data_IF_488133980618
#
_entry.id   IF_488133980618
#
_cell.length_a   1.000
_cell.length_b   1.000
_cell.length_c   1.000
_cell.angle_alpha   90.00
_cell.angle_beta   90.00
_cell.angle_gamma   90.00
#
_symmetry.space_group_name_H-M   'P 1'
#
loop_
_entity.id
_entity.type
_entity.pdbx_description
1 polymer ?
#
# COMPACT_ATOMS: atom_id res chain seq x y z
N UNK A 1 18.72 -16.99 -2.26
CA UNK A 1 19.25 -16.95 -0.59
C UNK A 1 17.91 -17.46 -0.15
N UNK A 2 18.61 -18.99 0.47
CA UNK A 2 17.50 -19.72 0.89
C UNK A 2 17.34 -19.04 2.27
N UNK A 3 15.62 -19.59 2.22
CA UNK A 3 14.75 -19.04 3.77
C UNK A 3 15.72 -19.67 4.40
N UNK A 4 16.08 -19.48 5.83
CA UNK A 4 16.40 -20.24 6.95
C UNK A 4 15.42 -21.04 7.57
N UNK A 5 16.13 -23.04 7.02
CA UNK A 5 15.88 -23.91 8.11
C UNK A 5 14.34 -24.76 7.61
N UNK A 6 14.05 -24.68 6.64
CA UNK A 6 13.17 -25.27 5.88
C UNK A 6 13.67 -26.28 5.18
N UNK A 7 13.44 -27.49 4.77
CA UNK A 7 14.28 -28.38 3.78
C UNK A 7 13.50 -28.03 2.88
N UNK A 8 14.63 -28.03 2.13
CA UNK A 8 13.91 -27.53 0.43
C UNK A 8 12.85 -28.46 -0.11
N UNK A 9 11.20 -27.61 -0.15
CA UNK A 9 10.49 -28.74 -0.44
C UNK A 9 10.56 -29.11 -2.15
N UNK A 10 9.44 -30.05 -2.32
CA UNK A 10 10.06 -30.49 -3.67
C UNK A 10 9.54 -28.91 -4.99
N UNK A 11 10.62 -28.78 -6.15
CA UNK A 11 10.73 -28.09 -7.13
C UNK A 11 9.24 -27.53 -7.19
N UNK A 12 8.70 -26.46 -7.31
CA UNK A 12 7.29 -25.98 -8.33
C UNK A 12 7.66 -25.92 -9.90
N UNK A 13 7.72 -26.82 -10.69
CA UNK A 13 7.92 -26.79 -12.17
C UNK A 13 7.20 -26.40 -13.05
N UNK A 14 5.44 -26.36 -12.36
CA UNK A 14 4.50 -25.94 -13.00
C UNK A 14 3.91 -24.18 -12.86
N UNK A 15 3.79 -23.45 -13.75
CA UNK A 15 3.55 -22.46 -13.44
C UNK A 15 2.07 -22.21 -13.35
N UNK A 16 1.34 -21.08 -12.80
CA UNK A 16 -0.40 -20.96 -12.24
C UNK A 16 -0.67 -19.94 -13.60
N UNK A 17 -1.55 -20.61 -14.36
CA UNK A 17 -2.19 -19.50 -15.13
C UNK A 17 -2.65 -18.35 -15.13
N UNK A 18 -2.48 -17.31 -16.13
CA UNK A 18 -2.71 -15.68 -15.82
C UNK A 18 -1.83 -15.52 -14.67
N UNK A 19 -0.69 -15.93 -14.53
CA UNK A 19 -0.12 -15.50 -13.51
C UNK A 19 1.56 -15.12 -14.14
N UNK A 20 2.05 -14.20 -12.92
CA UNK A 20 3.48 -14.02 -13.63
C UNK A 20 4.71 -15.54 -13.41
N UNK A 21 4.04 -16.52 -13.26
CA UNK A 21 5.34 -17.47 -12.99
C UNK A 21 6.18 -17.58 -14.01
N UNK A 22 5.12 -18.04 -15.23
CA UNK A 22 5.90 -18.60 -16.48
C UNK A 22 6.81 -17.28 -17.19
N UNK A 23 6.15 -16.25 -17.01
CA UNK A 23 7.31 -15.35 -17.88
C UNK A 23 7.87 -14.95 -17.02
N UNK A 24 8.13 -15.03 -15.54
CA UNK A 24 9.37 -14.72 -14.25
C UNK A 24 10.55 -15.57 -14.68
N UNK A 25 9.69 -17.19 -14.52
CA UNK A 25 10.71 -18.29 -14.85
C UNK A 25 11.45 -17.92 -15.92
N UNK A 26 11.37 -17.93 -17.19
CA UNK A 26 11.78 -17.32 -18.40
C UNK A 26 12.96 -16.14 -18.44
N UNK A 27 12.40 -15.44 -18.20
CA UNK A 27 13.06 -14.09 -17.87
C UNK A 27 14.45 -14.27 -16.88
N UNK A 28 14.05 -14.80 -16.13
CA UNK A 28 15.11 -14.96 -14.65
C UNK A 28 16.07 -15.90 -14.64
N UNK A 29 15.43 -17.01 -15.80
CA UNK A 29 16.05 -18.41 -16.05
C UNK A 29 15.95 -19.41 -14.88
N UNK A 30 14.73 -19.12 -14.02
CA UNK A 30 14.82 -20.01 -12.96
C UNK A 30 14.43 -21.81 -13.19
N UNK A 31 14.87 -22.23 -12.24
CA UNK A 31 14.25 -23.67 -12.64
C UNK A 31 13.64 -24.30 -11.80
N UNK A 32 13.11 -23.03 -10.50
CA UNK A 32 11.91 -23.43 -9.30
C UNK A 32 11.57 -22.43 -9.44
N UNK A 33 9.52 -22.31 -9.64
CA UNK A 33 8.91 -21.03 -9.71
C UNK A 33 8.40 -20.68 -8.48
N UNK A 34 9.38 -20.75 -7.21
CA UNK A 34 9.07 -20.64 -6.00
C UNK A 34 9.63 -19.29 -5.84
N UNK A 35 10.98 -18.75 -6.90
CA UNK A 35 11.98 -17.98 -6.64
C UNK A 35 10.90 -16.71 -7.37
N UNK A 36 9.86 -16.57 -7.96
CA UNK A 36 9.05 -16.11 -9.03
C UNK A 36 7.67 -15.84 -8.06
N UNK A 37 6.95 -16.86 -7.67
CA UNK A 37 5.85 -16.96 -6.88
C UNK A 37 5.88 -16.49 -5.73
N UNK A 38 6.92 -16.31 -5.05
CA UNK A 38 6.63 -15.46 -3.70
C UNK A 38 6.85 -13.93 -4.25
N UNK A 39 7.65 -13.64 -4.77
CA UNK A 39 8.19 -12.13 -5.46
C UNK A 39 6.92 -11.51 -6.50
N UNK A 40 5.80 -12.52 -6.74
CA UNK A 40 4.65 -11.87 -7.57
C UNK A 40 3.63 -12.16 -7.28
N UNK A 41 3.69 -12.70 -6.02
CA UNK A 41 2.45 -12.42 -5.00
C UNK A 41 2.09 -11.41 -3.93
N UNK A 42 0.92 -11.05 -3.81
CA UNK A 42 0.44 -10.11 -2.73
C UNK A 42 1.33 -10.22 -1.16
N UNK A 43 1.94 -11.62 -1.16
CA UNK A 43 2.61 -11.65 -0.13
C UNK A 43 3.95 -10.67 0.26
N UNK A 44 4.42 -10.36 -1.00
CA UNK A 44 5.76 -9.36 -1.23
C UNK A 44 4.90 -7.85 -0.51
N UNK A 45 3.97 -7.71 -0.32
CA UNK A 45 3.47 -6.26 0.27
C UNK A 45 3.57 -6.45 1.28
N UNK A 46 3.70 -7.29 2.36
CA UNK A 46 3.90 -8.23 3.12
C UNK A 46 5.56 -7.43 4.04
N UNK A 47 6.25 -7.64 3.18
CA UNK A 47 7.71 -7.52 3.21
C UNK A 47 7.87 -5.52 2.84
N UNK A 48 7.23 -4.97 1.94
CA UNK A 48 6.80 -3.58 1.98
C UNK A 48 6.83 -2.97 3.44
N UNK A 49 5.35 -3.68 3.68
CA UNK A 49 4.75 -3.05 5.20
C UNK A 49 5.53 -2.98 5.95
N UNK A 50 6.28 -4.01 6.09
CA UNK A 50 7.47 -4.38 7.56
C UNK A 50 8.54 -3.37 7.13
N UNK A 51 9.06 -3.23 6.11
CA UNK A 51 10.54 -1.86 5.69
C UNK A 51 10.02 -0.51 6.05
N UNK A 52 8.65 -0.63 5.66
CA UNK A 52 7.77 0.86 6.16
C UNK A 52 7.50 1.27 7.46
N UNK A 53 7.26 -0.06 8.33
CA UNK A 53 6.73 0.35 9.53
C UNK A 53 8.50 0.80 10.05
N UNK A 54 9.85 0.23 10.00
CA UNK A 54 11.26 0.28 10.45
C UNK A 54 11.41 1.76 10.18
N UNK A 55 11.06 2.29 9.14
CA UNK A 55 11.23 3.42 8.17
C UNK A 55 10.31 4.72 9.06
N UNK A 56 9.14 4.58 9.07
CA UNK A 56 8.64 4.83 9.98
C UNK A 56 9.08 5.88 11.42
N UNK A 57 9.56 4.32 12.20
CA UNK A 57 10.10 4.74 13.45
C UNK A 57 11.55 5.31 13.26
N UNK A 58 11.93 5.57 12.81
CA UNK A 58 13.21 5.97 11.94
C UNK A 58 12.77 7.59 11.65
N UNK A 59 11.57 7.60 11.05
CA UNK A 59 11.56 8.86 10.81
C UNK A 59 11.06 10.01 12.07
N UNK A 60 10.24 9.18 12.94
CA UNK A 60 9.77 9.85 13.87
C UNK A 60 10.57 10.36 14.89
N UNK A 61 11.70 9.41 15.30
CA UNK A 61 12.63 9.47 15.62
C UNK A 61 13.83 10.85 15.21
N UNK A 62 13.44 11.70 13.81
CA UNK A 62 13.84 12.71 13.43
C UNK A 62 12.65 13.96 13.23
N UNK A 63 11.33 13.60 14.21
CA UNK A 63 10.89 14.33 14.13
C UNK A 63 9.32 14.24 12.96
N UNK A 64 9.70 13.31 11.91
CA UNK A 64 8.83 13.57 10.87
C UNK A 64 8.05 12.44 10.92
N UNK A 65 6.46 12.34 10.69
CA UNK A 65 5.67 12.00 10.80
C UNK A 65 4.91 11.45 9.56
N UNK A 66 4.17 10.59 9.00
CA UNK A 66 4.28 9.47 8.10
C UNK A 66 2.79 8.62 8.11
N UNK A 67 1.68 9.34 7.34
CA UNK A 67 0.54 9.14 7.80
C UNK A 67 -0.13 8.85 6.64
N UNK A 68 -1.08 7.84 6.26
CA UNK A 68 -1.79 7.75 5.36
C UNK A 68 -3.58 7.77 5.41
N UNK A 69 -4.30 8.15 4.19
CA UNK A 69 -5.55 7.71 4.79
C UNK A 69 -6.19 7.63 2.87
N UNK A 70 -7.44 7.03 2.99
CA UNK A 70 -8.44 6.73 1.90
C UNK A 70 -9.05 7.71 1.13
N UNK A 71 -9.21 8.45 0.44
CA UNK A 71 -9.78 9.99 0.33
C UNK A 71 -11.07 9.64 -0.86
N UNK A 72 -10.97 8.64 -1.37
CA UNK A 72 -11.86 7.98 -2.75
C UNK A 72 -11.58 6.47 -2.59
N UNK A 73 -13.16 5.61 -2.77
CA UNK A 73 -13.47 4.58 -3.64
C UNK A 73 -14.63 4.55 -4.28
N UNK A 74 -14.41 4.07 -5.17
CA UNK A 74 -15.40 3.88 -6.43
C UNK A 74 -15.77 5.17 -6.80
N UNK A 75 -16.92 5.81 -6.72
CA UNK A 75 -17.65 7.26 -6.89
C UNK A 75 -17.83 8.36 -5.88
N UNK A 76 -17.53 7.10 -4.27
CA UNK A 76 -17.37 7.67 -3.10
C UNK A 76 -16.14 8.57 -2.34
N UNK A 77 -16.01 10.22 -2.53
CA UNK A 77 -15.35 10.70 -2.03
C UNK A 77 -15.53 10.92 -0.69
N UNK A 78 -14.13 11.20 0.30
CA UNK A 78 -14.07 11.89 1.29
C UNK A 78 -14.34 13.60 1.13
N UNK A 79 -15.11 14.10 2.06
CA UNK A 79 -14.83 15.49 2.11
C UNK A 79 -13.74 16.15 2.84
N UNK A 80 -12.86 16.91 2.45
CA UNK A 80 -11.40 17.45 3.25
C UNK A 80 -11.97 18.28 4.09
N UNK A 81 -13.12 18.11 4.16
CA UNK A 81 -13.59 19.48 5.69
C UNK A 81 -14.14 18.68 6.89
N UNK A 82 -14.19 17.71 6.87
CA UNK A 82 -14.87 16.32 7.07
C UNK A 82 -13.72 15.59 8.39
N UNK A 83 -12.62 15.76 7.28
CA UNK A 83 -11.42 15.06 7.85
C UNK A 83 -10.87 15.11 9.16
N UNK A 84 -11.14 14.67 10.29
CA UNK A 84 -10.06 14.97 11.59
C UNK A 84 -8.53 14.80 11.29
N UNK A 85 -8.14 15.53 11.28
CA UNK A 85 -6.44 15.78 11.24
C UNK A 85 -6.00 15.05 11.99
N UNK A 86 -6.37 15.23 13.48
CA UNK A 86 -5.91 15.09 14.86
C UNK A 86 -6.01 13.60 14.96
N UNK A 87 -6.66 12.83 14.22
CA UNK A 87 -7.27 11.62 14.14
C UNK A 87 -6.26 10.59 13.27
N UNK A 88 -5.46 11.29 12.13
CA UNK A 88 -4.84 10.31 11.36
C UNK A 88 -3.94 9.83 12.10
N UNK A 89 -3.75 8.23 11.89
CA UNK A 89 -2.74 7.59 11.96
C UNK A 89 -2.85 7.38 13.83
N UNK A 90 -4.28 7.66 14.20
CA UNK A 90 -4.01 6.97 15.85
C UNK A 90 -5.35 5.80 15.97
N UNK A 91 -6.40 6.25 15.17
CA UNK A 91 -7.53 5.10 14.84
C UNK A 91 -7.46 4.27 13.60
N UNK A 92 -7.98 3.66 13.62
CA UNK A 92 -7.73 2.33 12.34
C UNK A 92 -9.01 2.13 12.30
N UNK A 93 -9.50 2.53 10.80
CA UNK A 93 -10.79 2.10 10.66
C UNK A 93 -10.28 1.16 9.68
N UNK A 94 -11.60 0.46 9.44
CA UNK A 94 -11.46 -0.90 8.57
C UNK A 94 -11.01 -0.04 6.76
N UNK A 95 -11.08 0.67 6.20
CA UNK A 95 -11.06 1.17 5.13
C UNK A 95 -9.82 2.28 5.47
N UNK A 96 -8.87 2.98 6.64
CA UNK A 96 -8.08 3.64 6.98
C UNK A 96 -8.68 5.35 6.30
N UNK A 97 -10.35 5.34 6.72
CA UNK A 97 -10.84 6.50 6.26
C UNK A 97 -11.05 7.23 7.74
N UNK A 98 -11.08 8.66 7.25
CA UNK A 98 -11.24 9.13 8.43
C UNK A 98 -12.46 10.08 8.60
N UNK A 99 -13.20 9.70 7.88
CA UNK A 99 -14.87 10.28 7.62
C UNK A 99 -15.47 9.08 7.63
N UNK A 100 -16.66 8.92 8.81
CA UNK A 100 -17.63 7.77 9.30
C UNK A 100 -18.60 7.94 7.97
N UNK A 101 -19.31 8.84 7.75
CA UNK A 101 -20.11 8.81 6.55
C UNK A 101 -19.39 8.34 5.55
N UNK A 102 -18.51 9.04 4.94
CA UNK A 102 -18.34 8.51 3.78
C UNK A 102 -17.66 7.11 3.73
N UNK A 103 -16.56 6.27 4.69
CA UNK A 103 -16.30 5.03 5.15
C UNK A 103 -17.80 4.57 4.99
N UNK A 104 -18.86 4.28 5.47
CA UNK A 104 -19.80 3.75 5.66
C UNK A 104 -20.52 3.36 4.15
N UNK A 105 -20.80 4.72 3.48
CA UNK A 105 -21.25 4.62 1.84
C UNK A 105 -19.65 3.68 0.67
N UNK A 106 -18.66 3.60 1.30
CA UNK A 106 -17.79 3.09 0.63
C UNK A 106 -17.68 1.90 0.79
N UNK A 107 -18.02 1.54 2.05
CA UNK A 107 -18.61 -0.47 2.85
C UNK A 107 -19.44 -0.71 1.50
N UNK A 108 -20.85 -0.28 1.45
CA UNK A 108 -21.66 -0.90 0.78
C UNK A 108 -21.73 -0.46 -0.52
N UNK A 109 -20.67 0.33 -1.00
CA UNK A 109 -20.22 0.53 -2.32
C UNK A 109 -19.25 -0.97 -2.89
N UNK A 110 -18.48 -1.40 -1.87
CA UNK A 110 -17.03 -2.69 -1.77
C UNK A 110 -18.28 -3.73 -2.05
N UNK A 111 -19.47 -3.61 -1.31
CA UNK A 111 -20.33 -4.87 -0.89
C UNK A 111 -21.40 -5.18 -2.54
N UNK A 112 -21.75 -3.98 -2.72
CA UNK A 112 -22.37 -4.05 -3.97
C UNK A 112 -21.47 -4.35 -5.50
N UNK A 113 -20.18 -4.06 -5.07
CA UNK A 113 -19.43 -4.63 -6.56
C UNK A 113 -18.86 -5.72 -6.29
N UNK A 114 -18.59 -6.33 -5.06
CA UNK A 114 -18.36 -8.02 -4.47
C UNK A 114 -19.55 -9.07 -4.88
N UNK A 115 -21.01 -8.54 -4.84
CA UNK A 115 -22.20 -9.24 -5.39
C UNK A 115 -22.20 -9.29 -6.90
N UNK A 116 -22.30 -8.16 -7.44
CA UNK A 116 -21.89 -8.29 -8.74
C UNK A 116 -20.78 -8.78 -9.40
N UNK A 117 -19.62 -9.26 -8.88
CA UNK A 117 -18.39 -9.96 -9.29
C UNK A 117 -17.62 -8.66 -9.94
N UNK A 118 -17.68 -7.51 -9.77
CA UNK A 118 -17.17 -6.38 -10.36
C UNK A 118 -16.13 -5.79 -9.19
N UNK A 119 -14.76 -5.02 -9.86
CA UNK A 119 -14.24 -4.03 -8.82
C UNK A 119 -14.08 -2.77 -9.27
N UNK A 120 -13.43 -2.01 -7.53
CA UNK A 120 -14.05 -0.75 -7.51
C UNK A 120 -12.57 0.06 -7.73
N UNK A 121 -12.02 0.81 -8.28
CA UNK A 121 -10.97 1.71 -7.95
C UNK A 121 -10.95 2.57 -7.07
N UNK A 122 -10.03 3.04 -6.66
CA UNK A 122 -9.45 4.03 -5.11
C UNK A 122 -8.42 5.31 -5.43
N UNK A 123 -8.86 6.01 -4.83
CA UNK A 123 -7.53 7.13 -4.36
C UNK A 123 -7.18 7.17 -2.61
N UNK A 124 -5.98 7.25 -2.31
CA UNK A 124 -5.32 7.50 -1.30
C UNK A 124 -4.40 8.48 -1.36
N UNK A 125 -4.23 9.24 -0.44
CA UNK A 125 -2.92 9.57 0.16
C UNK A 125 -2.17 9.64 1.49
N UNK A 126 -1.05 10.12 1.03
CA UNK A 126 -0.02 9.85 1.78
C UNK A 126 0.33 11.49 2.29
N UNK A 127 0.34 11.67 3.48
CA UNK A 127 0.90 12.98 4.13
C UNK A 127 2.32 12.45 5.05
N UNK A 128 3.26 13.52 4.77
CA UNK A 128 4.58 13.59 5.86
C UNK A 128 4.30 15.01 6.01
N UNK A 129 4.15 15.32 7.57
CA UNK A 129 4.41 16.38 8.46
C UNK A 129 6.21 16.27 8.73
N UNK A 130 5.93 17.83 9.11
CA UNK A 130 7.75 18.69 9.33
C UNK A 130 8.82 17.91 8.02
N UNK A 131 8.66 17.95 7.33
CA UNK A 131 9.37 17.47 6.46
C UNK A 131 10.07 18.64 5.85
N UNK A 132 11.32 18.78 5.68
CA UNK A 132 11.88 19.84 5.40
C UNK A 132 12.00 19.77 3.64
N UNK A 133 11.70 20.70 3.42
CA UNK A 133 11.52 21.71 1.66
C UNK A 133 12.32 21.03 0.90
N UNK A 134 13.39 21.11 1.36
CA UNK A 134 14.72 20.45 0.47
C UNK A 134 14.95 18.55 0.63
N UNK A 135 14.17 18.17 1.51
CA UNK A 135 14.06 16.54 1.25
C UNK A 135 13.51 15.89 0.27
N UNK A 136 13.05 16.16 -0.63
CA UNK A 136 12.11 15.68 -1.82
C UNK A 136 12.98 15.16 -2.80
N UNK A 137 13.67 13.46 -2.56
CA UNK A 137 14.04 13.03 -3.57
C UNK A 137 13.24 12.78 -5.14
N UNK A 138 14.11 12.95 -6.01
CA UNK A 138 14.39 13.30 -7.72
C UNK A 138 13.44 11.51 -7.48
N UNK A 139 12.78 10.75 -7.31
CA UNK A 139 11.92 9.56 -7.64
C UNK A 139 11.62 9.36 -9.28
N UNK A 140 11.59 8.75 -10.12
CA UNK A 140 10.99 7.94 -11.67
C UNK A 140 9.59 7.80 -10.76
N UNK A 141 8.56 8.33 -10.24
CA UNK A 141 7.19 7.88 -10.30
C UNK A 141 6.58 9.09 -9.91
N UNK A 142 5.19 9.19 -10.58
CA UNK A 142 4.14 10.41 -10.67
C UNK A 142 4.00 10.88 -9.10
N UNK A 143 5.12 11.20 -7.83
CA UNK A 143 4.40 11.23 -6.80
C UNK A 143 4.79 12.91 -6.94
N UNK A 144 3.92 13.44 -6.40
CA UNK A 144 3.77 14.93 -6.72
C UNK A 144 3.66 15.00 -4.50
N UNK A 145 4.90 15.26 -4.30
CA UNK A 145 4.84 16.31 -3.05
C UNK A 145 4.77 17.20 -2.81
N UNK A 146 3.15 17.97 -2.28
CA UNK A 146 3.13 18.94 -1.82
C UNK A 146 3.17 19.11 -0.66
N UNK A 147 3.87 20.11 -0.88
CA UNK A 147 4.77 20.53 0.81
C UNK A 147 3.98 21.79 1.14
N UNK A 148 2.91 21.36 2.25
CA UNK A 148 2.07 22.73 3.46
C UNK A 148 2.71 23.18 4.06
N UNK A 149 3.63 24.27 3.87
CA UNK A 149 4.43 24.83 5.10
C UNK A 149 2.59 25.62 5.59
N UNK A 150 2.64 25.10 7.09
CA UNK A 150 2.15 25.90 8.31
C UNK A 150 2.24 27.51 8.04
N UNK A 151 0.95 28.28 7.88
CA UNK A 151 1.10 29.35 7.83
C UNK A 151 1.53 30.11 9.47
N UNK A 152 2.44 31.06 9.40
CA UNK A 152 2.23 31.73 10.50
C UNK A 152 1.23 32.03 11.42
#
# INVERSE_FOLDING_TARGET
>A
MAAFGEPAGEKVTAGRPGHADFTGIRKYDRTDGRDILERSSARETTMRVAVGAVCKEFLKALGITVVSQVTCIGDVKVDPAKVDRAKLGTDISDLNCYDAEAEAQMKEKIKAARKEGDTLGGIFEVTCEACRQASAATSSGTAALTASSPAP
#
